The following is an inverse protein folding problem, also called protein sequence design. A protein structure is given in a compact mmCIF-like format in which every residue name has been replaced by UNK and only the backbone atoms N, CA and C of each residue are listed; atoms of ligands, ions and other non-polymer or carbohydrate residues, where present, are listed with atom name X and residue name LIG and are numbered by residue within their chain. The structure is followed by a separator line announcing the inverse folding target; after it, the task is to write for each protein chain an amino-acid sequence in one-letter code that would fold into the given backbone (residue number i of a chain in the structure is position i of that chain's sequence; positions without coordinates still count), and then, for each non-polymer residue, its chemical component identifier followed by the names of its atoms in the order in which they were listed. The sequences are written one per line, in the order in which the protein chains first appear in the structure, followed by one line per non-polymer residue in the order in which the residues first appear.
data_IF_610042312850
#
_entry.id   IF_610042312850
#
_cell.length_a   1.000
_cell.length_b   1.000
_cell.length_c   1.000
_cell.angle_alpha   90.00
_cell.angle_beta   90.00
_cell.angle_gamma   90.00
#
_symmetry.space_group_name_H-M   'P 1'
#
loop_
_entity.id
_entity.type
_entity.pdbx_description
1 polymer ?
#
# COMPACT_ATOMS: atom_id res chain seq x y z
N UNK A 1 38.90 71.40 -40.86
CA UNK A 1 38.85 69.96 -41.83
C UNK A 1 38.03 69.10 -40.25
N UNK A 2 37.07 68.45 -40.89
CA UNK A 2 36.22 67.57 -39.74
C UNK A 2 36.41 66.33 -39.85
N UNK A 3 36.71 65.94 -38.84
CA UNK A 3 36.39 64.19 -38.34
C UNK A 3 35.15 63.94 -37.32
N UNK A 4 34.46 63.12 -38.16
CA UNK A 4 33.52 62.68 -37.47
C UNK A 4 33.59 61.68 -36.19
N UNK A 5 32.53 61.17 -35.69
CA UNK A 5 32.70 60.22 -34.47
C UNK A 5 32.19 59.34 -35.11
N UNK A 6 32.73 58.11 -34.93
CA UNK A 6 31.97 57.11 -35.11
C UNK A 6 30.93 56.77 -34.24
N UNK A 7 29.75 56.15 -34.12
CA UNK A 7 28.79 55.51 -33.17
C UNK A 7 29.20 54.16 -33.26
N UNK A 8 29.81 53.56 -32.29
CA UNK A 8 29.50 52.02 -31.91
C UNK A 8 28.06 51.93 -31.32
N UNK A 9 27.53 50.84 -32.15
CA UNK A 9 25.83 50.49 -31.48
C UNK A 9 26.53 49.14 -30.12
N UNK A 10 26.21 49.30 -28.93
CA UNK A 10 26.26 48.14 -28.57
C UNK A 10 24.98 47.85 -28.57
N UNK A 11 25.00 46.68 -29.36
CA UNK A 11 23.62 45.65 -28.98
C UNK A 11 23.64 44.76 -28.20
N UNK A 12 23.05 45.43 -26.67
CA UNK A 12 22.73 44.51 -25.66
C UNK A 12 21.81 42.99 -25.84
N UNK A 13 22.49 41.67 -26.21
CA UNK A 13 22.16 40.75 -26.59
C UNK A 13 21.42 40.67 -25.17
N UNK A 14 20.01 40.38 -24.53
CA UNK A 14 19.59 39.78 -23.76
C UNK A 14 19.66 38.74 -23.98
N UNK A 15 20.38 38.19 -23.17
CA UNK A 15 20.43 36.02 -23.28
C UNK A 15 18.63 36.08 -21.97
N UNK A 16 17.54 35.78 -22.80
CA UNK A 16 16.73 34.95 -22.15
C UNK A 16 17.21 34.05 -21.25
N UNK A 17 17.47 33.31 -20.11
CA UNK A 17 17.65 32.28 -19.83
C UNK A 17 16.30 31.80 -19.12
N UNK A 18 15.75 30.70 -20.52
CA UNK A 18 14.89 30.24 -19.98
C UNK A 18 14.64 28.82 -19.20
N UNK A 19 14.44 28.90 -17.94
CA UNK A 19 14.44 28.08 -16.77
C UNK A 19 13.05 27.49 -17.14
N UNK A 20 13.43 25.99 -17.67
CA UNK A 20 12.74 25.17 -17.65
C UNK A 20 12.00 24.67 -16.29
N UNK A 21 11.14 25.03 -15.72
CA UNK A 21 10.80 24.00 -14.70
C UNK A 21 10.20 23.22 -14.84
N UNK A 22 11.12 21.95 -14.68
CA UNK A 22 11.38 20.40 -14.51
C UNK A 22 10.12 20.00 -14.29
N UNK A 23 8.81 20.34 -13.87
CA UNK A 23 7.90 20.34 -13.15
C UNK A 23 7.85 18.12 -12.84
N UNK A 24 8.35 17.96 -12.47
CA UNK A 24 8.20 16.25 -11.99
C UNK A 24 6.86 16.31 -11.60
N UNK A 25 6.29 15.34 -12.48
CA UNK A 25 4.74 15.35 -11.91
C UNK A 25 5.06 14.50 -10.63
N UNK A 26 4.12 15.26 -9.46
CA UNK A 26 4.01 14.51 -8.00
C UNK A 26 3.21 13.61 -8.35
N UNK A 27 3.53 12.30 -7.85
CA UNK A 27 2.97 10.93 -8.09
C UNK A 27 1.69 11.39 -7.08
N UNK A 28 0.59 12.22 -7.64
CA UNK A 28 -0.60 12.81 -6.56
C UNK A 28 -1.70 10.99 -6.33
N UNK A 29 -0.94 11.30 -4.65
CA UNK A 29 -2.16 10.02 -4.17
C UNK A 29 -3.67 10.17 -4.53
N UNK A 30 -4.22 8.83 -4.84
CA UNK A 30 -5.52 9.07 -4.63
C UNK A 30 -6.37 9.08 -3.85
N UNK A 31 -7.33 10.16 -3.98
CA UNK A 31 -8.19 10.01 -2.78
C UNK A 31 -9.56 8.89 -2.88
N UNK A 32 -9.77 8.64 -1.18
CA UNK A 32 -10.99 7.91 -1.22
C UNK A 32 -12.03 8.41 -0.30
N UNK A 33 -13.10 8.71 -0.99
CA UNK A 33 -13.73 9.88 -0.36
C UNK A 33 -15.19 8.86 0.81
N UNK A 34 -15.32 9.42 1.69
CA UNK A 34 -16.20 9.16 2.85
C UNK A 34 -17.34 9.01 2.00
N UNK A 35 -18.06 7.45 2.01
CA UNK A 35 -19.64 6.81 1.73
C UNK A 35 -19.87 6.78 0.44
N UNK A 36 -18.21 6.75 -0.78
CA UNK A 36 -18.71 6.23 -1.90
C UNK A 36 -17.79 5.00 -2.21
N UNK A 37 -18.65 3.60 -2.39
CA UNK A 37 -18.21 2.56 -3.28
C UNK A 37 -17.55 2.60 -3.72
N UNK A 38 -16.00 2.04 -3.80
CA UNK A 38 -14.81 2.00 -4.73
C UNK A 38 -14.40 0.67 -4.74
N UNK A 39 -14.05 0.18 -5.91
CA UNK A 39 -13.09 -0.84 -6.16
C UNK A 39 -11.72 -1.38 -5.99
N UNK A 40 -11.83 -1.89 -5.05
CA UNK A 40 -9.84 -1.92 -5.16
C UNK A 40 -8.99 -2.34 -5.75
N UNK A 41 -7.76 -1.67 -6.04
CA UNK A 41 -7.16 -2.56 -7.10
C UNK A 41 -7.72 -3.23 -8.24
N UNK A 42 -7.49 -4.05 -9.11
CA UNK A 42 -7.60 -4.78 -10.29
C UNK A 42 -8.75 -5.82 -9.80
N UNK A 43 -9.85 -5.95 -8.90
CA UNK A 43 -10.26 -6.97 -8.42
C UNK A 43 -11.86 -6.84 -8.11
N UNK A 44 -12.18 -8.17 -7.40
CA UNK A 44 -13.56 -8.11 -7.39
C UNK A 44 -14.20 -7.30 -5.83
N UNK A 45 -13.18 -6.68 -5.03
CA UNK A 45 -13.07 -6.53 -4.13
C UNK A 45 -13.50 -4.89 -4.08
N UNK A 46 -14.57 -4.68 -3.29
CA UNK A 46 -15.48 -3.43 -2.94
C UNK A 46 -15.24 -2.77 -1.99
N UNK A 47 -14.71 -1.48 -1.13
CA UNK A 47 -15.24 -0.62 0.23
C UNK A 47 -15.53 0.14 -0.10
N UNK A 48 -16.75 0.64 1.08
CA UNK A 48 -16.97 1.64 1.06
C UNK A 48 -15.98 2.62 2.15
N UNK A 49 -15.67 3.44 2.15
CA UNK A 49 -14.82 4.04 2.98
C UNK A 49 -15.78 4.93 4.17
N UNK A 50 -15.87 4.63 5.65
CA UNK A 50 -16.63 5.37 6.50
C UNK A 50 -16.32 7.01 7.00
N UNK A 51 -15.12 6.89 6.42
CA UNK A 51 -14.02 8.27 6.47
C UNK A 51 -13.43 8.58 5.16
N UNK A 52 -12.74 9.42 5.05
CA UNK A 52 -11.37 9.67 3.50
C UNK A 52 -10.00 9.23 3.95
N UNK A 53 -9.86 8.80 2.98
CA UNK A 53 -8.46 7.97 2.92
C UNK A 53 -7.94 8.69 1.60
N UNK A 54 -6.44 8.68 2.36
CA UNK A 54 -5.60 8.73 0.89
C UNK A 54 -4.74 7.42 0.34
N UNK A 55 -5.23 7.10 -1.08
CA UNK A 55 -4.90 6.08 -1.37
C UNK A 55 -2.96 6.07 -1.81
N UNK A 56 -2.44 5.54 -1.45
CA UNK A 56 -1.25 5.58 -2.52
C UNK A 56 -0.49 5.45 -3.85
N UNK A 57 0.12 6.10 -4.18
CA UNK A 57 -0.04 6.12 -5.86
C UNK A 57 1.05 4.85 -6.41
N UNK A 58 1.76 4.47 -5.59
CA UNK A 58 2.65 2.99 -5.73
C UNK A 58 1.91 1.94 -5.32
N UNK A 59 1.51 1.24 -5.93
CA UNK A 59 0.76 -0.19 -5.85
C UNK A 59 1.60 -1.26 -5.39
N UNK A 60 1.81 -1.84 -4.13
CA UNK A 60 2.59 -3.13 -3.90
C UNK A 60 2.20 -3.94 -5.18
N UNK A 61 1.16 -4.33 -5.95
CA UNK A 61 0.69 -5.44 -6.75
C UNK A 61 -0.33 -4.72 -7.81
N UNK A 62 -0.85 -5.77 -8.40
CA UNK A 62 -1.55 -5.67 -9.70
C UNK A 62 -3.03 -5.96 -9.00
N UNK A 63 -3.60 -6.35 -8.12
CA UNK A 63 -4.42 -6.80 -7.12
C UNK A 63 -4.23 -6.44 -5.99
N UNK A 64 -3.46 -5.55 -5.62
CA UNK A 64 -3.18 -5.35 -3.84
C UNK A 64 -3.25 -3.53 -4.39
N UNK A 65 -3.78 -2.64 -2.91
CA UNK A 65 -3.55 -1.59 -2.97
C UNK A 65 -3.25 -1.04 -1.59
N UNK A 66 -2.99 0.32 -1.50
CA UNK A 66 -2.55 0.69 0.10
C UNK A 66 -3.22 1.97 0.20
N UNK A 67 -4.03 2.28 1.31
CA UNK A 67 -4.63 3.23 1.52
C UNK A 67 -3.59 4.52 3.34
N UNK A 68 -3.46 5.25 3.37
CA UNK A 68 -3.63 5.66 4.90
C UNK A 68 -4.06 6.86 5.78
N UNK A 69 -4.14 7.17 6.42
CA UNK A 69 -4.71 8.53 7.20
C UNK A 69 -3.62 9.76 7.32
N UNK A 70 -3.11 9.07 7.88
CA UNK A 70 -1.43 10.25 8.27
C UNK A 70 -0.15 10.05 7.42
N UNK A 71 -0.48 9.37 6.40
CA UNK A 71 1.03 8.68 5.78
C UNK A 71 1.34 7.21 5.80
N UNK A 72 1.89 7.02 4.92
CA UNK A 72 2.32 5.60 4.59
C UNK A 72 3.55 4.93 6.09
N UNK A 73 4.03 6.22 6.34
CA UNK A 73 5.07 5.84 7.71
C UNK A 73 4.28 6.05 9.15
N UNK A 74 3.18 6.24 9.24
CA UNK A 74 2.49 6.25 10.93
C UNK A 74 1.48 5.13 10.89
N UNK A 75 0.38 4.75 9.19
CA UNK A 75 -0.53 3.70 9.15
C UNK A 75 -0.33 3.17 7.51
N UNK A 76 -0.47 2.37 7.55
CA UNK A 76 -0.95 2.01 6.33
C UNK A 76 -1.98 0.80 5.95
N UNK A 77 -3.20 0.50 5.51
CA UNK A 77 -4.38 -0.31 5.14
C UNK A 77 -3.78 -0.94 3.96
N UNK A 78 -3.58 -2.27 3.60
CA UNK A 78 -3.17 -2.84 2.21
C UNK A 78 -4.24 -3.90 2.04
N UNK A 79 -4.80 -3.76 1.04
CA UNK A 79 -5.90 -4.72 0.34
C UNK A 79 -5.31 -6.04 -0.43
N UNK A 80 -5.74 -6.66 -0.69
CA UNK A 80 -5.25 -7.60 -1.33
C UNK A 80 -6.46 -8.80 -1.84
N UNK A 81 -6.94 -8.14 -3.32
CA UNK A 81 -8.17 -8.48 -3.74
C UNK A 81 -8.42 -9.67 -5.11
N UNK A 82 -8.35 -11.12 -4.67
CA UNK A 82 -8.18 -12.13 -5.44
C UNK A 82 -7.00 -12.29 -5.44
N UNK A 83 -6.35 -12.57 -5.05
CA UNK A 83 -4.72 -13.38 -5.28
C UNK A 83 -5.23 -14.76 -5.73
N UNK A 84 -4.76 -15.17 -7.15
CA UNK A 84 -5.15 -16.51 -7.49
C UNK A 84 -4.03 -17.28 -7.11
N UNK A 85 -4.11 -18.77 -7.21
CA UNK A 85 -2.87 -19.86 -6.45
C UNK A 85 -1.95 -19.71 -7.48
N UNK A 86 -0.62 -19.92 -7.43
CA UNK A 86 0.78 -19.31 -8.11
C UNK A 86 1.27 -18.03 -8.24
N UNK A 87 0.48 -16.80 -7.68
CA UNK A 87 0.71 -15.77 -7.29
C UNK A 87 1.29 -15.49 -6.29
N UNK A 88 1.90 -14.53 -6.21
CA UNK A 88 2.32 -13.54 -4.95
C UNK A 88 1.63 -12.63 -4.39
N UNK A 89 1.41 -12.23 -3.16
CA UNK A 89 0.89 -10.78 -2.53
C UNK A 89 0.92 -9.60 -3.36
N UNK A 90 2.17 -9.66 -3.48
CA UNK A 90 2.94 -8.30 -3.95
C UNK A 90 3.80 -8.17 -5.32
N UNK A 91 3.88 -7.76 -6.15
CA UNK A 91 5.03 -7.45 -6.99
C UNK A 91 6.66 -7.96 -6.99
N UNK A 92 6.82 -9.19 -7.46
CA UNK A 92 8.10 -9.35 -7.43
C UNK A 92 9.44 -8.86 -8.05
N UNK A 93 10.16 -7.87 -7.14
CA UNK A 93 11.02 -6.73 -7.42
C UNK A 93 12.18 -7.57 -8.42
N UNK A 94 12.78 -8.82 -8.12
CA UNK A 94 13.51 -9.46 -8.64
C UNK A 94 13.30 -10.82 -8.35
N UNK A 95 12.40 -11.63 -9.35
CA UNK A 95 11.90 -13.02 -9.13
C UNK A 95 12.96 -13.95 -8.72
N UNK A 96 14.30 -13.82 -9.17
CA UNK A 96 15.65 -14.37 -9.64
C UNK A 96 16.22 -15.22 -8.18
N UNK A 97 16.80 -13.67 -7.69
CA UNK A 97 16.75 -13.64 -6.56
C UNK A 97 16.37 -13.79 -5.43
N UNK A 98 15.28 -12.97 -5.07
CA UNK A 98 14.12 -13.20 -3.82
C UNK A 98 12.64 -13.23 -4.38
N UNK A 99 12.29 -14.70 -4.78
CA UNK A 99 11.17 -15.06 -5.23
C UNK A 99 10.33 -14.88 -4.09
N UNK A 100 9.10 -14.07 -4.38
CA UNK A 100 7.89 -14.27 -3.05
C UNK A 100 7.34 -15.13 -2.70
N UNK A 101 6.95 -16.11 -1.85
CA UNK A 101 6.27 -16.57 -1.65
C UNK A 101 4.87 -16.80 -2.01
N UNK A 102 4.05 -17.81 -2.68
CA UNK A 102 3.01 -17.78 -3.16
C UNK A 102 1.97 -18.56 -2.77
N UNK A 103 0.66 -18.05 -3.17
CA UNK A 103 -0.77 -18.60 -2.35
C UNK A 103 -1.00 -20.08 -2.96
N UNK A 104 -0.78 -21.04 -2.52
CA UNK A 104 -0.98 -22.64 -3.29
C UNK A 104 -2.78 -22.46 -3.44
N UNK A 105 -2.75 -23.74 -4.02
CA UNK A 105 -3.85 -24.49 -4.23
C UNK A 105 -4.76 -24.41 -3.19
N UNK A 106 -4.32 -25.16 -1.93
CA UNK A 106 -4.82 -25.75 -0.95
C UNK A 106 -4.29 -25.61 0.26
N UNK A 107 -3.11 -23.98 0.04
CA UNK A 107 -3.62 -23.26 1.14
C UNK A 107 -4.36 -23.29 2.01
N UNK A 108 -4.73 -23.43 3.13
CA UNK A 108 -5.96 -22.88 4.52
C UNK A 108 -5.42 -21.72 5.12
N UNK A 109 -6.63 -21.30 5.37
CA UNK A 109 -6.57 -20.06 5.84
C UNK A 109 -5.88 -19.90 7.28
N UNK A 110 -5.68 -20.98 7.90
CA UNK A 110 -4.58 -20.61 8.47
C UNK A 110 -3.38 -20.10 8.64
N UNK A 111 -2.91 -21.03 7.59
CA UNK A 111 -1.68 -20.49 6.33
C UNK A 111 -1.15 -19.55 5.97
N UNK A 112 -2.46 -18.65 6.07
CA UNK A 112 -2.33 -17.04 5.16
C UNK A 112 -1.40 -15.85 6.01
N UNK A 113 -1.13 -16.32 7.71
CA UNK A 113 -0.33 -15.48 8.43
C UNK A 113 1.40 -15.52 7.76
N UNK A 114 1.55 -17.51 8.00
CA UNK A 114 3.04 -17.17 7.04
C UNK A 114 3.23 -16.80 5.44
N UNK A 115 1.89 -17.20 4.81
CA UNK A 115 2.46 -16.09 3.44
C UNK A 115 2.55 -14.66 3.84
N UNK A 116 2.03 -13.92 4.79
CA UNK A 116 2.17 -12.75 4.47
C UNK A 116 3.84 -12.77 5.15
N UNK A 117 3.85 -13.24 6.83
CA UNK A 117 5.36 -13.38 7.02
C UNK A 117 6.20 -13.47 5.60
N UNK A 118 6.34 -14.40 5.26
CA UNK A 118 7.96 -14.66 4.14
C UNK A 118 7.23 -13.38 2.95
N UNK A 119 6.29 -13.09 2.88
CA UNK A 119 6.50 -12.00 1.67
C UNK A 119 6.87 -10.62 2.65
N UNK A 120 6.52 -10.39 3.71
CA UNK A 120 7.04 -8.83 4.35
C UNK A 120 8.44 -9.10 4.63
N UNK A 121 9.23 -10.60 4.51
CA UNK A 121 10.29 -10.70 4.88
C UNK A 121 11.15 -10.44 3.76
N UNK A 122 11.01 -11.20 2.59
CA UNK A 122 11.55 -10.74 1.25
C UNK A 122 11.10 -9.29 0.97
N UNK A 123 9.74 -8.65 0.97
CA UNK A 123 9.33 -7.89 0.28
C UNK A 123 9.90 -6.37 0.78
N UNK A 124 9.97 -5.87 1.96
CA UNK A 124 9.67 -5.22 3.18
C UNK A 124 10.91 -5.53 3.96
N UNK A 125 11.91 -6.22 3.78
CA UNK A 125 13.04 -6.80 4.20
C UNK A 125 13.38 -6.49 5.50
N UNK A 126 12.78 -7.38 6.10
CA UNK A 126 12.49 -7.18 8.11
C UNK A 126 13.04 -8.49 8.15
N UNK A 127 13.73 -8.63 9.50
CA UNK A 127 14.64 -9.15 9.70
C UNK A 127 13.54 -9.98 10.42
N UNK A 128 12.83 -9.55 11.39
CA UNK A 128 12.09 -10.17 12.77
C UNK A 128 10.44 -9.81 12.15
N UNK A 129 9.89 -10.87 12.42
CA UNK A 129 8.41 -10.92 12.67
C UNK A 129 7.54 -12.21 13.44
N UNK A 130 7.04 -11.34 14.22
CA UNK A 130 5.68 -12.60 14.64
C UNK A 130 4.31 -12.21 14.69
N UNK A 131 3.78 -13.46 14.74
CA UNK A 131 2.53 -13.90 14.58
C UNK A 131 2.24 -13.68 16.49
N UNK A 132 1.39 -13.41 16.67
CA UNK A 132 0.99 -12.92 18.16
C UNK A 132 -0.63 -13.47 18.23
N UNK A 133 -1.46 -13.78 17.14
CA UNK A 133 -2.55 -14.28 17.77
C UNK A 133 -3.09 -14.78 16.38
N UNK A 134 -4.15 -15.64 16.27
CA UNK A 134 -4.41 -16.07 15.26
C UNK A 134 -6.21 -17.00 15.66
N UNK A 135 -6.83 -15.95 14.99
CA UNK A 135 -8.46 -16.83 15.63
C UNK A 135 -9.38 -16.62 14.28
N UNK A 136 -10.44 -17.44 14.41
CA UNK A 136 -12.06 -17.09 13.30
C UNK A 136 -12.45 -15.89 13.63
N UNK A 137 -12.77 -15.55 12.27
CA UNK A 137 -13.38 -14.41 12.33
C UNK A 137 -14.53 -14.42 11.20
N UNK A 138 -14.92 -12.75 10.84
CA UNK A 138 -16.14 -12.99 9.73
C UNK A 138 -15.49 -11.74 8.95
N UNK A 139 -14.80 -12.13 7.50
CA UNK A 139 -14.41 -11.05 6.37
C UNK A 139 -15.17 -10.91 5.30
N UNK A 140 -15.71 -10.27 4.50
CA UNK A 140 -16.78 -10.41 4.03
C UNK A 140 -18.41 -11.54 3.53
N UNK A 141 -18.33 -11.22 5.05
CA UNK A 141 -19.40 -11.88 5.71
C UNK A 141 -19.40 -13.49 5.85
N UNK A 142 -18.18 -13.93 4.90
CA UNK A 142 -17.66 -15.46 5.08
C UNK A 142 -16.60 -15.82 6.28
N UNK A 143 -16.49 -16.86 6.53
CA UNK A 143 -15.63 -17.51 7.39
C UNK A 143 -14.47 -17.24 6.61
N UNK A 144 -13.46 -16.87 8.00
CA UNK A 144 -12.09 -16.05 7.72
C UNK A 144 -11.00 -16.12 8.98
N UNK A 145 -9.99 -15.80 8.69
CA UNK A 145 -9.51 -16.00 9.80
C UNK A 145 -9.10 -14.41 10.29
N UNK A 146 -8.58 -14.02 11.38
CA UNK A 146 -8.11 -12.65 11.81
C UNK A 146 -7.10 -13.37 12.44
N UNK A 147 -5.89 -12.19 12.36
CA UNK A 147 -4.67 -12.32 12.86
C UNK A 147 -3.44 -11.00 13.51
N UNK A 148 -3.04 -11.39 14.48
CA UNK A 148 -2.17 -10.05 15.09
C UNK A 148 -0.66 -10.02 14.46
N UNK A 149 0.08 -9.55 14.74
CA UNK A 149 1.57 -9.72 14.16
C UNK A 149 2.30 -8.50 15.01
N UNK A 150 3.53 -8.68 14.85
CA UNK A 150 4.00 -7.47 15.34
C UNK A 150 5.75 -7.96 14.55
N UNK A 151 6.22 -6.66 13.53
CA UNK A 151 7.75 -7.05 13.05
C UNK A 151 8.44 -5.44 13.29
N UNK A 152 9.55 -5.52 13.07
CA UNK A 152 10.55 -4.60 13.17
C UNK A 152 10.66 -4.05 11.90
N UNK A 153 10.76 -2.43 11.43
CA UNK A 153 11.13 -1.84 10.36
C UNK A 153 12.47 -1.64 9.91
N UNK A 154 12.78 -1.19 8.21
CA UNK A 154 14.26 -1.10 8.29
C UNK A 154 14.53 0.50 9.17
N UNK A 155 13.67 1.19 9.91
CA UNK A 155 14.35 2.24 10.85
C UNK A 155 14.18 1.74 12.29
N UNK A 156 14.05 0.08 12.35
CA UNK A 156 13.84 -0.13 14.30
C UNK A 156 12.99 0.17 14.47
N UNK A 157 11.76 0.52 14.07
CA UNK A 157 10.76 1.00 14.96
C UNK A 157 10.02 -0.41 15.14
N UNK A 158 9.34 -0.97 16.00
CA UNK A 158 8.44 -1.93 15.95
C UNK A 158 6.84 -1.46 15.50
N UNK A 159 6.19 -2.00 14.99
CA UNK A 159 5.08 -1.94 14.08
C UNK A 159 4.43 -3.62 14.62
N UNK A 160 3.03 -2.62 14.59
CA UNK A 160 2.34 -3.80 15.04
C UNK A 160 1.21 -4.43 13.94
N UNK A 161 0.43 -5.26 13.14
CA UNK A 161 -0.26 -5.69 12.50
C UNK A 161 -1.42 -6.28 12.64
N UNK A 162 -2.79 -5.86 12.34
CA UNK A 162 -4.06 -6.83 12.31
C UNK A 162 -4.22 -7.34 10.93
N UNK A 163 -4.46 -8.25 10.03
CA UNK A 163 -4.95 -8.90 9.04
C UNK A 163 -5.87 -9.38 9.50
N UNK A 164 -6.82 -9.57 8.66
CA UNK A 164 -8.38 -10.19 8.04
C UNK A 164 -8.21 -10.92 6.77
N UNK A 165 -8.46 -12.21 6.74
CA UNK A 165 -8.52 -12.77 5.42
C UNK A 165 -9.40 -14.30 5.31
N UNK A 166 -9.95 -13.94 4.04
CA UNK A 166 -10.80 -15.30 3.22
C UNK A 166 -10.47 -15.39 1.95
N UNK A 167 -11.05 -16.88 1.89
CA UNK A 167 -10.53 -17.37 0.31
C UNK A 167 -12.03 -17.63 0.24
N UNK A 168 -12.09 -17.14 -1.16
CA UNK A 168 -13.03 -17.37 -1.78
C UNK A 168 -13.04 -18.06 -3.22
N UNK A 169 -13.54 -19.08 -3.92
CA UNK A 169 -13.63 -19.66 -5.10
C UNK A 169 -12.33 -20.21 -5.66
N UNK A 170 -11.38 -19.99 -4.33
CA UNK A 170 -9.96 -20.47 -4.24
C UNK A 170 -9.32 -18.97 -4.73
N UNK A 171 -9.46 -17.85 -4.02
CA UNK A 171 -8.91 -16.41 -4.43
C UNK A 171 -8.37 -16.61 -3.01
N UNK A 172 -7.37 -15.57 -2.87
CA UNK A 172 -7.14 -14.63 -1.16
C UNK A 172 -7.88 -13.62 -1.42
N UNK A 173 -8.59 -13.10 -0.39
CA UNK A 173 -8.97 -11.73 -0.29
C UNK A 173 -8.77 -11.53 1.47
N UNK A 174 -7.87 -10.55 0.94
CA UNK A 174 -7.18 -10.22 3.11
C UNK A 174 -7.23 -8.21 3.30
N UNK A 175 -7.18 -8.29 3.98
CA UNK A 175 -6.95 -6.66 4.56
C UNK A 175 -5.73 -6.43 5.65
N UNK A 176 -5.20 -5.79 5.75
CA UNK A 176 -3.41 -5.83 6.92
C UNK A 176 -3.81 -4.41 7.11
N UNK A 177 -3.51 -4.13 8.24
CA UNK A 177 -3.50 -2.21 8.87
C UNK A 177 -1.84 -2.99 9.83
N UNK A 178 -0.54 -1.56 9.31
CA UNK A 178 0.27 -1.59 10.02
C UNK A 178 0.78 -0.49 10.32
N UNK A 179 0.93 -0.41 11.73
CA UNK A 179 1.31 0.84 12.03
C UNK A 179 2.08 0.86 13.35
N UNK A 180 3.05 1.76 13.36
CA UNK A 180 3.77 2.16 14.92
C UNK A 180 3.19 1.45 16.11
N UNK A 181 3.63 0.82 16.85
CA UNK A 181 3.36 0.01 18.24
C UNK A 181 2.90 1.35 19.28
N UNK A 182 3.64 2.45 19.12
CA UNK A 182 3.48 3.56 19.66
C UNK A 182 2.45 4.46 19.46
N UNK A 183 1.34 4.91 19.79
CA UNK A 183 0.51 5.80 19.68
C UNK A 183 -0.40 5.33 18.16
N UNK A 184 0.03 5.20 17.11
CA UNK A 184 -0.84 5.20 15.91
C UNK A 184 -1.34 3.61 15.98
N UNK A 185 -1.13 2.67 16.09
CA UNK A 185 -1.65 1.31 16.02
C UNK A 185 -2.91 1.87 16.79
N UNK A 186 -2.88 1.89 18.19
CA UNK A 186 -4.02 1.90 18.85
C UNK A 186 -5.14 2.96 18.12
N UNK A 187 -4.63 4.11 18.03
CA UNK A 187 -5.41 5.50 17.79
C UNK A 187 -6.46 4.78 16.17
N UNK A 188 -5.35 4.07 15.23
CA UNK A 188 -6.21 4.03 13.39
C UNK A 188 -6.57 2.72 13.63
N UNK A 189 -6.99 1.66 14.52
CA UNK A 189 -7.54 0.28 14.63
C UNK A 189 -9.00 0.24 13.96
N UNK A 190 -9.57 1.24 15.57
CA UNK A 190 -10.91 1.30 15.20
C UNK A 190 -11.13 1.75 13.66
N UNK A 191 -10.43 2.69 12.88
CA UNK A 191 -11.01 3.41 11.76
C UNK A 191 -10.35 1.86 10.75
N UNK A 192 -9.72 0.97 10.69
CA UNK A 192 -9.47 0.28 10.28
C UNK A 192 -10.44 -0.91 10.53
N UNK A 193 -11.40 -1.52 11.36
CA UNK A 193 -12.34 -2.30 11.77
C UNK A 193 -13.42 -1.46 10.57
N UNK A 194 -13.73 -0.39 10.92
CA UNK A 194 -15.03 -0.17 10.24
C UNK A 194 -14.95 0.30 8.75
N UNK A 195 -13.73 0.39 8.16
CA UNK A 195 -13.34 0.30 6.72
C UNK A 195 -13.32 -1.27 6.17
N UNK A 196 -13.07 -2.58 6.79
CA UNK A 196 -12.72 -3.42 7.08
C UNK A 196 -14.37 -4.17 6.88
N UNK A 197 -15.14 -3.67 7.87
CA UNK A 197 -16.51 -3.53 7.87
C UNK A 197 -17.36 -3.88 6.64
N UNK A 198 -16.69 -2.45 5.83
CA UNK A 198 -17.97 -2.26 4.52
C UNK A 198 -17.37 -3.06 3.54
N UNK A 199 -16.28 -4.06 3.50
CA UNK A 199 -15.62 -5.02 2.60
C UNK A 199 -16.89 -5.68 2.05
N UNK A 200 -17.10 -5.74 0.31
CA UNK A 200 -18.20 -6.60 -0.22
C UNK A 200 -17.72 -7.52 -1.70
N UNK A 201 -17.88 -8.66 -1.76
CA UNK A 201 -17.78 -8.36 -3.37
C UNK A 201 -18.62 -8.39 -4.20
N UNK A 202 -18.62 -8.27 -5.43
CA UNK A 202 -19.20 -7.28 -6.05
C UNK A 202 -19.21 -8.35 -8.01
#
# INVERSE_FOLDING_TARGET
MTSKPTWISVAARMLALSVLLITSPASANGYREQGKTVKVAKSDLHVTPPQDWNKLSNRPGKNAETWTLDGEQLNDVTFYGGIAPGKPLVKERNKKREPLPKMKKDTLLIEIPELLEGTYRAYKQIGIFKLTSTEPSKFLGLDSVKFTYEYVDADNLTRLGEGHAAIVEGKLYMATFDAPRLHYFAQGLGAFHALVGTARLH
#
